data_IF_802225197692
#
_entry.id   IF_802225197692
#
_cell.length_a   1.000
_cell.length_b   1.000
_cell.length_c   1.000
_cell.angle_alpha   90.00
_cell.angle_beta   90.00
_cell.angle_gamma   90.00
#
_symmetry.space_group_name_H-M   'P 1'
#
loop_
_entity.id
_entity.type
_entity.pdbx_description
1 polymer ?
#
# COMPACT_ATOMS: atom_id res chain seq x y z
N UNK A 1 11.06 -10.56 0.75
CA UNK A 1 10.96 -9.99 2.26
C UNK A 1 12.58 -10.21 2.63
N UNK A 2 12.94 -9.17 3.13
CA UNK A 2 14.39 -9.21 3.87
C UNK A 2 14.78 -8.48 5.12
N UNK A 3 15.59 -9.36 6.11
CA UNK A 3 16.03 -9.01 7.50
C UNK A 3 17.41 -8.48 7.33
N UNK A 4 17.78 -7.40 7.52
CA UNK A 4 19.04 -6.56 7.78
C UNK A 4 19.46 -6.09 9.41
N UNK A 5 20.51 -6.35 9.39
CA UNK A 5 21.40 -7.48 9.11
C UNK A 5 20.69 -8.96 9.73
N UNK A 6 21.18 -10.10 8.64
CA UNK A 6 20.75 -11.36 8.83
C UNK A 6 21.80 -11.75 10.33
N UNK A 7 22.75 -11.00 10.41
CA UNK A 7 23.43 -11.96 11.52
C UNK A 7 23.85 -10.07 12.21
N UNK A 8 23.71 -10.58 14.30
CA UNK A 8 24.46 -9.75 14.57
C UNK A 8 24.77 -10.17 16.10
N UNK A 9 25.68 -9.12 16.40
CA UNK A 9 26.01 -9.58 17.89
C UNK A 9 25.32 -8.45 18.85
N UNK A 10 25.11 -8.91 20.45
CA UNK A 10 24.48 -8.40 21.29
C UNK A 10 25.35 -8.80 22.45
N UNK A 11 26.10 -7.53 23.05
CA UNK A 11 26.43 -7.28 24.28
C UNK A 11 25.44 -7.37 25.56
N UNK A 12 26.11 -7.70 26.71
CA UNK A 12 25.24 -7.54 28.34
C UNK A 12 24.60 -6.09 28.43
N UNK A 13 23.25 -6.20 28.44
CA UNK A 13 22.36 -5.10 28.92
C UNK A 13 22.49 -4.01 27.64
N UNK A 14 22.70 -4.61 26.44
CA UNK A 14 22.59 -3.80 24.93
C UNK A 14 21.50 -3.83 24.19
N UNK A 15 20.83 -3.65 23.50
CA UNK A 15 19.88 -3.66 22.44
C UNK A 15 20.29 -3.69 20.81
N UNK A 16 19.66 -4.68 19.61
CA UNK A 16 20.19 -4.90 18.62
C UNK A 16 18.77 -4.89 17.50
N UNK A 17 19.35 -3.86 16.78
CA UNK A 17 17.91 -3.25 15.58
C UNK A 17 18.33 -4.18 14.26
N UNK A 18 17.09 -5.01 13.69
CA UNK A 18 17.35 -5.44 12.62
C UNK A 18 15.94 -4.61 11.83
N UNK A 19 16.38 -4.33 10.89
CA UNK A 19 14.78 -3.69 9.77
C UNK A 19 14.48 -5.36 8.73
N UNK A 20 13.10 -4.84 8.76
CA UNK A 20 12.70 -5.34 8.12
C UNK A 20 12.39 -5.00 6.52
N UNK A 21 13.13 -5.38 5.73
CA UNK A 21 12.39 -4.24 4.39
C UNK A 21 11.51 -5.56 3.27
N UNK A 22 10.28 -4.97 3.17
CA UNK A 22 8.97 -5.54 2.67
C UNK A 22 9.25 -4.88 1.02
N UNK A 23 8.73 -5.26 0.31
CA UNK A 23 8.32 -4.86 -1.04
C UNK A 23 7.40 -5.27 -1.69
N UNK A 24 5.85 -4.47 -1.52
CA UNK A 24 4.72 -5.58 -2.27
C UNK A 24 5.08 -5.74 -3.72
N UNK A 25 4.55 -6.87 -4.40
CA UNK A 25 4.19 -6.91 -6.00
C UNK A 25 3.22 -7.48 -5.80
N UNK A 26 2.76 -7.34 -7.52
CA UNK A 26 1.39 -7.97 -7.71
C UNK A 26 1.46 -9.47 -7.77
N UNK A 27 2.58 -9.75 -8.18
CA UNK A 27 2.94 -11.67 -7.90
C UNK A 27 2.83 -11.80 -6.58
N UNK A 28 2.20 -10.98 -5.65
CA UNK A 28 2.68 -11.58 -4.23
C UNK A 28 1.68 -12.75 -3.53
N UNK A 29 0.48 -12.08 -4.46
CA UNK A 29 -0.48 -13.27 -4.30
C UNK A 29 -0.38 -14.96 -4.78
N UNK A 30 0.06 -14.95 -5.59
CA UNK A 30 1.10 -16.44 -6.00
C UNK A 30 2.43 -16.74 -5.64
N UNK A 31 2.94 -15.54 -4.96
CA UNK A 31 4.51 -16.34 -4.39
C UNK A 31 4.36 -16.70 -2.69
N UNK A 32 3.24 -15.74 -2.12
CA UNK A 32 3.42 -16.52 -0.22
C UNK A 32 2.17 -17.31 -0.26
N UNK A 33 1.63 -18.05 -0.83
CA UNK A 33 0.71 -18.68 -1.18
C UNK A 33 0.17 -19.19 0.33
N UNK A 34 0.51 -20.03 1.12
CA UNK A 34 -0.26 -20.24 2.56
C UNK A 34 0.06 -19.12 3.47
N UNK A 35 0.74 -18.28 3.11
CA UNK A 35 1.30 -17.04 4.03
C UNK A 35 0.52 -16.07 3.80
N UNK A 36 -0.19 -15.78 3.30
CA UNK A 36 -1.04 -14.82 2.24
C UNK A 36 -2.53 -15.44 1.97
N UNK A 37 -3.73 -14.70 3.09
CA UNK A 37 -4.70 -14.85 3.19
C UNK A 37 -5.48 -13.99 2.21
N UNK A 38 -6.02 -14.18 0.53
CA UNK A 38 -6.65 -13.36 -0.16
C UNK A 38 -8.16 -12.71 0.07
N UNK A 39 -8.62 -13.51 0.90
CA UNK A 39 -10.02 -13.10 1.09
C UNK A 39 -9.78 -11.75 2.12
N UNK A 40 -8.86 -11.59 3.07
CA UNK A 40 -8.46 -10.78 4.11
C UNK A 40 -7.63 -10.04 3.63
N UNK A 41 -6.43 -10.09 2.70
CA UNK A 41 -5.74 -9.44 2.31
C UNK A 41 -4.47 -9.51 3.48
N UNK A 42 -4.74 -10.58 4.39
CA UNK A 42 -3.72 -10.07 5.69
C UNK A 42 -2.65 -11.25 5.26
N UNK A 43 -1.53 -10.86 5.52
CA UNK A 43 0.31 -11.60 5.20
C UNK A 43 0.42 -11.90 6.54
N UNK A 44 0.55 -13.30 7.13
CA UNK A 44 1.46 -13.78 7.93
C UNK A 44 2.27 -15.06 7.55
N UNK A 45 3.97 -14.01 8.25
CA UNK A 45 5.18 -14.71 8.27
C UNK A 45 5.81 -15.46 9.16
N UNK A 46 6.04 -16.48 9.76
CA UNK A 46 6.74 -16.66 10.52
C UNK A 46 8.49 -16.82 10.54
N UNK A 47 8.93 -15.98 11.15
CA UNK A 47 10.27 -16.06 11.04
C UNK A 47 10.87 -16.75 12.42
N UNK A 48 12.28 -16.77 12.46
CA UNK A 48 12.60 -17.66 13.51
C UNK A 48 13.99 -16.84 14.11
N UNK A 49 14.51 -16.60 15.11
CA UNK A 49 15.72 -16.29 15.51
C UNK A 49 16.38 -16.83 16.23
N UNK A 50 17.56 -16.96 15.59
CA UNK A 50 18.77 -17.95 16.41
C UNK A 50 19.59 -16.76 17.25
N UNK A 51 19.95 -17.61 18.47
CA UNK A 51 20.87 -17.32 19.34
C UNK A 51 21.60 -17.97 19.73
N UNK A 52 23.35 -17.54 19.71
CA UNK A 52 23.82 -18.60 19.41
C UNK A 52 24.02 -19.08 21.45
N UNK A 53 24.23 -20.44 21.34
CA UNK A 53 23.83 -21.06 22.89
C UNK A 53 22.84 -21.51 23.48
N UNK A 54 21.65 -20.89 22.51
CA UNK A 54 20.36 -21.34 23.22
C UNK A 54 19.62 -21.92 22.29
N UNK A 55 19.27 -23.34 23.12
CA UNK A 55 18.95 -24.92 22.44
C UNK A 55 17.36 -24.43 21.79
N UNK A 56 16.80 -23.44 22.12
CA UNK A 56 15.52 -23.38 21.15
C UNK A 56 15.70 -21.90 20.80
N UNK A 57 15.30 -21.64 19.39
CA UNK A 57 14.93 -21.12 18.51
C UNK A 57 13.67 -19.71 19.04
N UNK A 58 13.83 -18.57 18.80
CA UNK A 58 12.59 -17.86 19.49
C UNK A 58 11.50 -17.14 18.19
N UNK A 59 10.61 -17.69 17.77
CA UNK A 59 9.68 -17.67 17.03
C UNK A 59 8.83 -16.38 16.50
N UNK A 60 8.94 -15.48 15.87
CA UNK A 60 8.30 -14.71 15.78
C UNK A 60 7.35 -14.09 14.54
N UNK A 61 6.03 -13.53 14.46
CA UNK A 61 5.17 -13.68 13.15
C UNK A 61 5.09 -12.28 12.90
N UNK A 62 5.54 -11.74 11.23
CA UNK A 62 5.03 -10.49 10.83
C UNK A 62 3.72 -10.49 10.47
N UNK A 63 2.87 -9.93 10.99
CA UNK A 63 1.70 -9.77 10.42
C UNK A 63 1.58 -8.58 9.54
N UNK A 64 0.83 -8.54 8.39
CA UNK A 64 0.56 -7.20 7.94
C UNK A 64 -0.77 -7.33 6.68
N UNK A 65 -1.03 -6.32 6.50
CA UNK A 65 -2.61 -6.42 6.07
C UNK A 65 -1.95 -5.53 4.62
N UNK A 66 -2.12 -6.01 3.58
CA UNK A 66 -1.59 -5.88 2.10
C UNK A 66 -2.70 -5.14 1.29
N UNK A 67 -2.94 -4.28 0.67
CA UNK A 67 -3.97 -3.44 0.58
C UNK A 67 -3.55 -3.09 -1.02
N UNK A 68 -3.91 -2.68 -2.38
CA UNK A 68 -3.61 -2.29 -3.63
C UNK A 68 -3.14 -0.59 -3.36
N UNK A 69 -2.33 0.07 -3.79
CA UNK A 69 -2.77 1.66 -3.66
C UNK A 69 -3.55 2.03 -4.92
N UNK A 70 -4.51 1.28 -5.62
CA UNK A 70 -5.45 2.35 -6.61
C UNK A 70 -6.05 2.64 -6.09
N UNK A 71 -6.88 3.90 -7.17
CA UNK A 71 -8.00 4.26 -7.17
C UNK A 71 -8.72 4.18 -8.30
N UNK A 72 -10.00 4.45 -7.84
CA UNK A 72 -11.10 3.80 -8.92
C UNK A 72 -11.77 4.77 -9.03
N UNK A 73 -12.08 4.90 -10.28
CA UNK A 73 -13.23 5.92 -10.79
C UNK A 73 -14.69 5.36 -11.23
N UNK A 74 -15.70 5.96 -11.03
CA UNK A 74 -16.80 5.29 -11.38
C UNK A 74 -16.90 5.09 -12.65
N UNK A 75 -16.46 6.12 -13.56
CA UNK A 75 -16.71 6.16 -14.88
C UNK A 75 -15.17 6.25 -15.45
N UNK A 76 -14.69 6.03 -16.24
CA UNK A 76 -13.63 6.76 -17.41
C UNK A 76 -13.38 7.53 -18.68
N UNK A 77 -14.58 7.83 -18.40
CA UNK A 77 -15.06 9.01 -19.87
C UNK A 77 -16.09 9.73 -19.35
N UNK A 78 -16.15 11.35 -19.46
CA UNK A 78 -16.93 11.74 -18.95
C UNK A 78 -18.24 12.93 -20.36
N UNK A 79 -19.32 12.21 -20.65
CA UNK A 79 -20.25 13.16 -21.09
C UNK A 79 -20.46 14.31 -20.80
N UNK A 80 -20.39 15.50 -21.11
CA UNK A 80 -21.66 16.59 -20.84
C UNK A 80 -22.32 16.79 -21.41
N UNK A 81 -23.20 16.37 -22.30
CA UNK A 81 -24.09 16.52 -23.56
C UNK A 81 -23.88 17.40 -24.44
N UNK A 82 -24.91 18.00 -24.74
CA UNK A 82 -25.09 19.36 -25.59
C UNK A 82 -25.09 20.84 -24.80
N UNK A 83 -24.56 21.39 -24.96
CA UNK A 83 -23.85 22.59 -24.03
C UNK A 83 -24.15 23.86 -24.80
N UNK A 84 -24.55 24.98 -24.40
CA UNK A 84 -24.44 25.95 -25.58
C UNK A 84 -23.47 27.04 -24.74
N UNK A 85 -22.79 28.03 -25.81
CA UNK A 85 -21.76 28.80 -25.10
C UNK A 85 -21.97 29.04 -24.04
N UNK A 86 -23.41 29.82 -23.70
CA UNK A 86 -24.01 30.88 -23.19
C UNK A 86 -24.06 30.55 -21.65
N UNK A 87 -23.97 28.64 -21.42
CA UNK A 87 -24.47 27.98 -20.46
C UNK A 87 -23.09 27.43 -19.86
N UNK A 88 -22.97 27.25 -18.62
CA UNK A 88 -22.74 26.24 -17.78
C UNK A 88 -22.78 24.76 -17.51
N UNK A 89 -22.01 24.16 -17.72
CA UNK A 89 -22.72 22.36 -17.37
C UNK A 89 -21.99 22.00 -16.28
N UNK A 90 -22.06 21.12 -14.98
CA UNK A 90 -21.09 20.50 -14.18
C UNK A 90 -21.63 19.21 -14.27
N UNK A 91 -20.44 18.08 -14.10
CA UNK A 91 -20.65 16.90 -13.90
C UNK A 91 -20.02 16.12 -12.65
N UNK A 92 -20.14 15.41 -11.44
CA UNK A 92 -19.78 14.58 -10.89
C UNK A 92 -19.53 13.36 -11.01
N UNK A 93 -18.08 13.06 -10.75
CA UNK A 93 -17.28 11.74 -10.69
C UNK A 93 -16.56 11.38 -9.54
N UNK A 94 -16.93 9.97 -9.09
CA UNK A 94 -16.93 10.01 -7.92
C UNK A 94 -15.55 9.09 -7.93
N UNK A 95 -14.80 9.31 -7.17
CA UNK A 95 -13.25 8.33 -6.93
C UNK A 95 -13.48 7.41 -5.13
N UNK A 96 -13.03 6.52 -5.68
CA UNK A 96 -13.01 5.60 -4.62
C UNK A 96 -11.39 5.32 -4.22
N UNK A 97 -11.22 5.12 -2.99
CA UNK A 97 -9.96 4.81 -2.07
C UNK A 97 -10.61 3.46 -1.97
N UNK A 98 -9.56 2.20 -2.49
CA UNK A 98 -9.47 0.48 -2.60
C UNK A 98 -8.58 0.46 -1.43
N UNK A 99 -8.17 1.43 -0.90
CA UNK A 99 -6.90 0.79 0.19
C UNK A 99 -8.01 1.04 1.42
N UNK A 100 -7.07 0.22 2.82
CA UNK A 100 -7.35 0.89 4.08
C UNK A 100 -6.80 2.24 5.24
N UNK A 101 -5.92 2.80 3.82
CA UNK A 101 -5.04 4.21 4.96
C UNK A 101 -6.01 5.30 3.51
N UNK A 102 -5.90 6.87 4.46
CA UNK A 102 -5.87 7.57 3.86
C UNK A 102 -4.80 7.80 2.39
N UNK A 103 -5.21 8.19 1.01
CA UNK A 103 -4.65 8.57 0.16
C UNK A 103 -4.69 9.97 -0.67
N UNK A 104 -3.32 10.60 -0.93
CA UNK A 104 -3.19 11.93 -1.45
C UNK A 104 -3.90 11.67 -2.64
N UNK A 105 -4.73 12.48 -3.48
CA UNK A 105 -5.02 12.43 -4.75
C UNK A 105 -4.97 13.49 -5.52
N UNK A 106 -4.80 14.15 -6.54
CA UNK A 106 -4.79 15.13 -7.68
C UNK A 106 -4.55 14.86 -9.00
N UNK A 107 -5.62 15.78 -9.71
CA UNK A 107 -5.51 15.71 -11.27
C UNK A 107 -4.33 16.67 -11.72
N UNK A 108 -3.64 15.94 -12.34
CA UNK A 108 -2.87 16.53 -13.56
C UNK A 108 -3.14 17.20 -14.68
N UNK A 109 -2.20 18.16 -15.22
CA UNK A 109 -2.89 19.05 -16.35
C UNK A 109 -3.80 19.24 -16.45
N UNK A 110 -4.58 20.39 -15.27
CA UNK A 110 -5.56 20.83 -14.92
C UNK A 110 -5.37 22.49 -16.23
N UNK A 111 -6.32 22.33 -17.35
CA UNK A 111 -6.33 23.60 -18.10
C UNK A 111 -6.08 25.05 -17.28
N UNK A 112 -5.72 25.47 -17.88
CA UNK A 112 -5.47 27.04 -17.07
C UNK A 112 -6.50 27.65 -17.91
N UNK A 113 -7.85 27.12 -17.45
CA UNK A 113 -8.86 28.08 -17.31
C UNK A 113 -9.57 29.00 -16.65
N UNK A 114 -8.81 30.77 -17.21
CA UNK A 114 -8.85 31.97 -16.26
C UNK A 114 -10.27 32.00 -16.35
N UNK A 115 -11.15 31.66 -15.08
CA UNK A 115 -12.79 32.68 -15.10
C UNK A 115 -12.23 33.82 -15.91
N UNK A 116 -13.75 34.09 -16.85
CA UNK A 116 -13.55 35.53 -17.11
C UNK A 116 -14.38 36.83 -15.91
N UNK A 117 -14.71 35.90 -14.88
CA UNK A 117 -14.95 36.54 -13.49
C UNK A 117 -14.28 36.11 -12.48
N UNK A 118 -13.31 36.92 -12.43
CA UNK A 118 -12.30 36.65 -11.00
C UNK A 118 -11.42 37.76 -11.02
#
# INVERSE_FOLDING_TARGET
MEILPKTGYIQARSSFNAKLKFLPRRSLFEDAKTFFDSETGVLEVPLTVQVADQVRPVPFTVHAVITSSDLCFDRTEVDFGHCSIYESVKTSVHLTNLTLLPQDFGFLSIPQVRPPFA
#
